data_IF_189539550434
#
_entry.id   IF_189539550434
#
_cell.length_a   1.000
_cell.length_b   1.000
_cell.length_c   1.000
_cell.angle_alpha   90.00
_cell.angle_beta   90.00
_cell.angle_gamma   90.00
#
_symmetry.space_group_name_H-M   'P 1'
#
loop_
_entity.id
_entity.type
_entity.pdbx_description
1 polymer ?
#
# COMPACT_ATOMS: atom_id res chain seq x y z
N UNK A 1 -19.78 4.11 -2.96
CA UNK A 1 -18.22 3.65 -2.49
C UNK A 1 -17.97 4.37 -2.61
N UNK A 2 -17.66 5.16 -3.93
CA UNK A 2 -15.87 5.76 -4.11
C UNK A 2 -16.52 7.03 -3.37
N UNK A 3 -17.33 7.78 -2.90
CA UNK A 3 -17.42 9.30 -2.57
C UNK A 3 -16.94 9.19 -1.18
N UNK A 4 -16.57 7.96 -0.31
CA UNK A 4 -15.82 7.74 0.88
C UNK A 4 -13.82 7.73 0.56
N UNK A 5 -13.90 7.75 -0.33
CA UNK A 5 -12.19 7.25 -0.66
C UNK A 5 -11.49 8.85 -0.85
N UNK A 6 -12.22 10.42 -0.79
CA UNK A 6 -11.70 11.61 -1.02
C UNK A 6 -11.59 11.79 0.14
N UNK A 7 -12.08 11.68 1.32
CA UNK A 7 -12.34 12.01 2.59
C UNK A 7 -10.96 11.30 3.31
N UNK A 8 -10.58 10.12 3.35
CA UNK A 8 -9.52 9.19 3.60
C UNK A 8 -7.99 9.20 2.85
N UNK A 9 -8.11 9.93 1.58
CA UNK A 9 -7.03 9.55 0.56
C UNK A 9 -6.71 10.67 0.62
N UNK A 10 -7.42 11.75 0.22
CA UNK A 10 -6.99 13.38 -0.52
C UNK A 10 -7.39 13.25 -2.07
N UNK A 11 -7.11 11.86 -2.51
CA UNK A 11 -7.20 11.69 -4.12
C UNK A 11 -8.02 10.52 -4.41
N UNK A 12 -8.57 10.24 -5.93
CA UNK A 12 -8.94 9.12 -6.51
C UNK A 12 -7.96 7.85 -6.39
N UNK A 13 -8.02 6.52 -5.46
CA UNK A 13 -6.80 5.60 -5.83
C UNK A 13 -7.48 4.41 -6.78
N UNK A 14 -8.26 5.34 -7.64
CA UNK A 14 -9.20 4.30 -8.37
C UNK A 14 -7.82 4.21 -9.77
N UNK A 15 -7.69 4.75 -10.21
CA UNK A 15 -6.04 5.42 -11.38
C UNK A 15 -5.18 4.07 -10.74
N UNK A 16 -4.81 4.75 -9.48
CA UNK A 16 -3.39 3.67 -8.95
C UNK A 16 -3.72 2.13 -8.82
N UNK A 17 -4.84 1.80 -8.41
CA UNK A 17 -4.72 0.44 -8.30
C UNK A 17 -5.38 0.35 -9.88
N UNK A 18 -5.70 0.67 -10.77
CA UNK A 18 -5.84 0.47 -12.14
C UNK A 18 -4.92 0.18 -13.08
N UNK A 19 -3.38 0.84 -12.80
CA UNK A 19 -2.21 0.70 -13.38
C UNK A 19 -1.52 0.18 -12.65
N UNK A 20 -1.29 0.49 -11.43
CA UNK A 20 -0.37 -0.38 -10.24
C UNK A 20 -0.63 -2.07 -10.55
N UNK A 21 -1.79 -2.51 -9.70
CA UNK A 21 -2.05 -3.94 -10.22
C UNK A 21 -1.24 -4.61 -11.39
N UNK A 22 -2.09 -4.27 -12.62
CA UNK A 22 -1.34 -5.01 -13.89
C UNK A 22 0.57 -4.68 -13.78
N UNK A 23 0.71 -3.81 -13.79
CA UNK A 23 2.42 -3.54 -13.75
C UNK A 23 3.04 -4.21 -12.77
N UNK A 24 2.40 -4.31 -11.93
CA UNK A 24 3.23 -5.50 -10.46
C UNK A 24 3.27 -7.17 -10.98
N UNK A 25 1.75 -7.30 -11.19
CA UNK A 25 1.45 -8.39 -11.39
C UNK A 25 2.41 -9.45 -12.50
N UNK A 26 2.52 -8.05 -13.83
CA UNK A 26 3.60 -8.32 -14.97
C UNK A 26 5.01 -8.71 -14.51
N UNK A 27 5.42 -7.56 -13.30
CA UNK A 27 6.70 -7.63 -13.25
C UNK A 27 7.10 -8.47 -12.29
N UNK A 28 6.28 -8.85 -11.62
CA UNK A 28 6.54 -9.90 -10.21
C UNK A 28 7.64 -11.03 -11.19
N UNK A 29 6.95 -12.23 -12.11
CA UNK A 29 7.12 -13.30 -12.76
C UNK A 29 8.59 -12.69 -13.27
N UNK A 30 8.85 -11.98 -13.79
CA UNK A 30 9.90 -11.49 -14.63
C UNK A 30 11.28 -11.22 -13.38
N UNK A 31 10.49 -10.39 -12.18
CA UNK A 31 12.05 -9.93 -11.61
C UNK A 31 12.24 -11.00 -10.28
N UNK A 32 11.16 -11.90 -10.33
CA UNK A 32 11.79 -13.14 -9.23
C UNK A 32 11.76 -14.00 -9.41
N UNK A 33 11.14 -14.44 -10.54
CA UNK A 33 11.05 -15.89 -11.04
C UNK A 33 11.55 -16.54 -12.25
N UNK A 34 12.85 -15.70 -12.70
CA UNK A 34 13.75 -15.80 -14.01
C UNK A 34 12.96 -17.00 -15.35
N UNK A 35 11.60 -16.18 -15.59
CA UNK A 35 10.63 -16.25 -16.26
C UNK A 35 10.85 -15.59 -17.57
N UNK A 36 10.99 -16.69 -18.56
CA UNK A 36 11.29 -15.48 -19.89
C UNK A 36 10.23 -14.96 -20.38
N UNK A 37 10.06 -13.69 -20.59
CA UNK A 37 8.79 -12.77 -21.44
C UNK A 37 7.98 -13.27 -22.07
N UNK A 38 6.82 -14.23 -22.75
CA UNK A 38 6.20 -14.38 -24.15
C UNK A 38 6.55 -16.30 -23.92
N UNK A 39 6.94 -16.74 -22.97
CA UNK A 39 6.47 -18.31 -22.48
C UNK A 39 5.56 -18.42 -22.27
N UNK A 40 4.52 -19.75 -22.49
CA UNK A 40 3.02 -20.27 -21.86
C UNK A 40 3.11 -20.32 -20.14
N UNK A 41 4.62 -20.61 -19.70
CA UNK A 41 4.43 -20.63 -18.36
C UNK A 41 4.92 -19.34 -17.53
N UNK A 42 5.51 -18.18 -18.43
CA UNK A 42 5.07 -16.84 -17.76
C UNK A 42 3.54 -16.44 -17.73
N UNK A 43 2.55 -16.60 -18.81
CA UNK A 43 1.21 -16.24 -18.52
C UNK A 43 0.86 -16.73 -17.19
N UNK A 44 1.04 -18.17 -17.52
CA UNK A 44 0.06 -18.51 -16.44
C UNK A 44 0.50 -18.01 -14.83
N UNK A 45 2.11 -17.92 -14.89
CA UNK A 45 2.36 -17.49 -13.73
C UNK A 45 2.00 -15.77 -13.39
N UNK A 46 1.87 -15.72 -13.99
CA UNK A 46 1.57 -13.73 -14.37
C UNK A 46 0.13 -13.56 -14.11
N UNK A 47 -0.78 -14.37 -14.56
CA UNK A 47 -1.89 -14.27 -14.10
C UNK A 47 -1.99 -14.76 -12.32
N UNK A 48 -1.70 -15.77 -12.02
CA UNK A 48 -1.69 -16.38 -10.31
C UNK A 48 -0.59 -14.86 -9.66
N UNK A 49 0.34 -14.31 -10.88
CA UNK A 49 0.90 -13.03 -9.55
C UNK A 49 -0.01 -11.98 -9.59
N UNK A 50 -1.24 -11.44 -10.61
CA UNK A 50 -2.25 -10.54 -10.90
C UNK A 50 -2.85 -10.59 -9.60
N UNK A 51 -3.46 -12.13 -9.61
CA UNK A 51 -4.71 -12.44 -8.86
C UNK A 51 -4.43 -12.05 -7.21
N UNK A 52 -2.96 -12.77 -6.83
CA UNK A 52 -2.29 -12.32 -5.44
C UNK A 52 -2.01 -10.84 -5.35
N UNK A 53 -1.45 -10.20 -5.80
CA UNK A 53 -0.90 -8.63 -6.18
C UNK A 53 -2.71 -7.96 -5.58
N UNK A 54 -3.60 -7.99 -6.45
CA UNK A 54 -4.90 -7.88 -6.20
C UNK A 54 -5.29 -8.04 -4.72
N UNK A 55 -5.30 -9.15 -4.31
CA UNK A 55 -5.58 -9.23 -2.92
C UNK A 55 -4.65 -8.21 -2.09
N UNK A 56 -3.48 -8.61 -2.20
CA UNK A 56 -2.23 -7.52 -1.40
C UNK A 56 -2.72 -6.46 -1.28
N UNK A 57 -2.80 -5.82 -2.54
CA UNK A 57 -3.40 -4.69 -2.93
C UNK A 57 -4.97 -4.12 -1.61
N UNK A 58 -6.27 -5.23 -1.88
CA UNK A 58 -7.45 -4.30 -1.31
C UNK A 58 -6.91 -4.86 0.01
N UNK A 59 -5.96 -5.82 0.52
CA UNK A 59 -6.31 -5.92 2.13
C UNK A 59 -4.95 -4.65 3.24
N UNK A 60 -4.52 -4.07 1.79
CA UNK A 60 -3.36 -3.07 2.31
C UNK A 60 -3.84 -1.90 2.60
N UNK A 61 -5.00 -1.62 1.28
CA UNK A 61 -5.92 -0.48 1.22
C UNK A 61 -7.00 -0.86 2.72
N UNK A 62 -7.42 -1.45 2.96
CA UNK A 62 -7.97 -2.07 4.16
C UNK A 62 -7.35 -1.00 5.53
N UNK A 63 -6.41 -1.87 5.31
CA UNK A 63 -5.65 -1.65 6.53
C UNK A 63 -5.59 0.08 6.66
N UNK A 64 -5.03 0.59 5.74
CA UNK A 64 -4.90 1.87 5.58
C UNK A 64 -6.22 2.99 6.09
N UNK A 65 -7.21 2.47 5.42
CA UNK A 65 -8.89 2.99 5.32
C UNK A 65 -8.66 2.98 7.06
N UNK A 66 -8.77 1.86 8.04
CA UNK A 66 -8.62 1.40 9.13
C UNK A 66 -7.84 2.03 10.19
N UNK A 67 -6.73 2.14 9.60
CA UNK A 67 -5.80 2.98 10.41
C UNK A 67 -6.22 4.18 9.87
N UNK A 68 -6.43 5.21 9.40
CA UNK A 68 -6.98 6.35 9.24
C UNK A 68 -8.00 6.87 10.22
N UNK A 69 -9.11 5.44 9.82
CA UNK A 69 -10.07 6.13 10.54
C UNK A 69 -9.96 5.59 11.81
N UNK A 70 -9.21 4.84 12.70
CA UNK A 70 -9.14 4.74 14.10
C UNK A 70 -8.03 5.89 14.68
N UNK A 71 -6.92 6.41 13.58
CA UNK A 71 -5.89 7.87 14.01
C UNK A 71 -6.40 8.37 13.48
N UNK A 72 -7.08 9.35 13.28
CA UNK A 72 -7.00 10.35 12.30
C UNK A 72 -6.45 11.90 12.47
N UNK A 73 -5.89 12.07 13.94
CA UNK A 73 -5.28 13.13 14.57
C UNK A 73 -2.98 12.73 13.98
N UNK A 74 -2.86 14.04 13.72
CA UNK A 74 -1.50 13.76 13.16
C UNK A 74 -0.35 13.71 14.55
N UNK A 75 -0.96 13.76 15.70
CA UNK A 75 -0.11 13.07 16.98
C UNK A 75 -0.11 12.34 16.84
N UNK A 76 -1.07 11.32 16.34
CA UNK A 76 -0.82 9.89 16.80
C UNK A 76 -0.26 9.36 15.44
N UNK A 77 0.42 9.57 14.47
CA UNK A 77 0.92 9.40 13.27
C UNK A 77 1.71 7.93 13.55
N UNK A 78 3.01 8.20 14.25
CA UNK A 78 3.88 7.15 14.75
C UNK A 78 3.01 6.08 15.33
N UNK A 79 2.01 6.21 16.18
CA UNK A 79 1.39 4.77 16.60
C UNK A 79 0.55 4.40 15.43
N UNK A 80 -0.28 5.02 14.38
CA UNK A 80 -0.76 4.54 13.48
C UNK A 80 0.13 4.11 12.36
N UNK A 81 1.06 4.12 12.31
CA UNK A 81 2.04 3.80 11.66
C UNK A 81 2.71 2.48 12.12
N UNK A 82 2.86 2.61 13.68
CA UNK A 82 3.38 0.93 13.37
C UNK A 82 1.92 0.04 13.81
N UNK A 83 0.96 0.63 14.01
CA UNK A 83 -0.57 -0.30 13.58
C UNK A 83 -0.41 -1.07 12.40
N UNK A 84 -0.19 0.25 11.33
CA UNK A 84 -0.55 -0.50 9.61
C UNK A 84 0.60 -1.43 9.75
N UNK A 85 2.60 -0.98 10.02
CA UNK A 85 3.22 -2.09 10.14
C UNK A 85 3.28 -3.41 10.53
N UNK A 86 2.68 -3.49 12.14
CA UNK A 86 2.02 -5.10 12.65
C UNK A 86 1.31 -5.52 12.16
N UNK A 87 0.52 -4.60 11.28
CA UNK A 87 -1.02 -5.73 11.08
C UNK A 87 -0.73 -6.44 9.70
N UNK A 88 0.13 -5.43 8.92
CA UNK A 88 0.98 -5.87 7.69
C UNK A 88 1.76 -6.76 7.72
N UNK A 89 2.89 -6.95 8.58
CA UNK A 89 3.54 -8.08 8.52
C UNK A 89 2.68 -9.36 9.43
N UNK A 90 2.08 -9.59 10.42
CA UNK A 90 1.03 -10.55 10.48
C UNK A 90 0.05 -11.18 9.45
N UNK A 91 -0.20 -9.72 8.44
CA UNK A 91 -0.94 -10.41 7.41
C UNK A 91 -0.15 -11.68 6.27
N UNK A 92 0.79 -10.64 6.09
CA UNK A 92 2.13 -10.94 4.91
C UNK A 92 2.47 -12.34 5.49
N UNK A 93 2.86 -12.68 7.08
CA UNK A 93 3.70 -13.86 7.69
C UNK A 93 2.25 -14.88 7.31
N UNK A 94 1.14 -15.10 7.78
CA UNK A 94 -0.28 -15.54 7.66
C UNK A 94 -0.51 -15.96 6.19
N UNK A 95 -0.45 -14.93 5.27
CA UNK A 95 -0.49 -15.32 3.99
C UNK A 95 0.34 -16.02 2.96
N UNK A 96 1.57 -15.58 3.49
CA UNK A 96 2.75 -16.87 2.69
C UNK A 96 2.83 -18.09 3.53
N UNK A 97 2.50 -18.26 4.60
CA UNK A 97 2.11 -19.58 5.15
C UNK A 97 1.29 -20.74 4.45
N UNK A 98 -0.36 -20.24 4.00
CA UNK A 98 -0.97 -20.38 3.67
C UNK A 98 -1.08 -20.72 2.19
N UNK A 99 -0.18 -19.79 1.40
CA UNK A 99 0.18 -19.79 0.24
C UNK A 99 1.19 -20.86 -0.09
N UNK A 100 1.93 -20.70 0.52
CA UNK A 100 3.18 -22.38 0.30
C UNK A 100 2.15 -23.55 0.94
N UNK A 101 1.27 -24.21 1.55
CA UNK A 101 0.41 -24.68 2.25
C UNK A 101 -0.83 -25.01 1.13
N UNK A 102 -0.95 -23.78 0.29
CA UNK A 102 -2.27 -24.42 -0.80
C UNK A 102 -1.41 -24.28 -2.15
N UNK A 103 -0.31 -24.00 -1.98
CA UNK A 103 0.80 -24.34 -3.54
C UNK A 103 1.41 -25.71 -3.26
N UNK A 104 1.83 -26.26 -2.10
CA UNK A 104 2.35 -27.60 -2.22
C UNK A 104 1.53 -28.63 -2.12
N UNK A 105 0.50 -27.96 -1.04
CA UNK A 105 -0.44 -29.16 -0.71
C UNK A 105 -1.27 -29.62 -1.99
N UNK A 106 -2.08 -28.32 -2.72
CA UNK A 106 -2.89 -28.57 -3.92
C UNK A 106 -2.64 -28.56 -5.04
N UNK A 107 -1.55 -28.39 -5.25
CA UNK A 107 -0.95 -27.68 -6.70
C UNK A 107 0.07 -28.71 -7.22
N UNK A 108 1.08 -29.20 -5.69
CA UNK A 108 1.91 -30.06 -6.64
C UNK A 108 1.69 -31.60 -6.50
N UNK A 109 0.59 -31.93 -5.44
CA UNK A 109 0.53 -32.93 -5.33
C UNK A 109 -0.88 -33.26 -6.55
N UNK A 110 -1.65 -32.77 -7.26
CA UNK A 110 -2.30 -32.77 -7.87
C UNK A 110 -1.68 -32.45 -9.49
N UNK A 111 -1.39 -31.48 -9.27
CA UNK A 111 -0.79 -30.70 -11.12
C UNK A 111 0.44 -31.60 -11.97
N UNK A 112 1.22 -32.02 -10.63
CA UNK A 112 2.62 -32.72 -11.26
C UNK A 112 3.87 -31.42 -11.39
N UNK A 113 3.31 -30.34 -10.87
CA UNK A 113 3.89 -29.36 -11.35
C UNK A 113 5.24 -29.26 -10.46
N UNK A 114 6.85 -29.02 -11.15
CA UNK A 114 7.80 -29.81 -10.74
C UNK A 114 8.17 -28.50 -9.26
N UNK A 115 8.67 -29.70 -8.21
CA UNK A 115 8.68 -29.04 -7.45
C UNK A 115 9.94 -28.00 -7.48
N UNK A 116 10.62 -28.03 -8.56
CA UNK A 116 11.68 -26.55 -9.17
C UNK A 116 11.41 -25.21 -9.14
N UNK A 117 9.76 -25.23 -9.08
CA UNK A 117 9.11 -24.21 -9.97
C UNK A 117 8.49 -23.37 -8.75
N UNK A 118 7.91 -23.83 -7.59
CA UNK A 118 7.98 -23.21 -6.31
C UNK A 118 8.57 -22.19 -5.36
N UNK A 119 8.09 -20.74 -5.40
CA UNK A 119 9.75 -20.06 -4.74
C UNK A 119 9.19 -20.54 -3.34
N UNK A 120 10.81 -20.76 -2.71
CA UNK A 120 10.88 -20.91 -1.59
C UNK A 120 10.51 -19.37 -0.66
N UNK A 121 9.72 -20.24 0.51
CA UNK A 121 9.30 -18.93 1.48
C UNK A 121 10.22 -17.94 2.20
N UNK A 122 11.51 -18.28 1.80
CA UNK A 122 12.67 -17.18 2.46
C UNK A 122 12.74 -16.24 1.14
N UNK A 123 12.45 -16.55 -0.14
CA UNK A 123 12.33 -15.52 -1.64
C UNK A 123 10.88 -14.63 -1.35
N UNK A 124 9.78 -15.06 -1.35
CA UNK A 124 8.81 -14.97 -1.49
C UNK A 124 8.24 -13.79 -0.04
N UNK A 125 8.66 -14.22 1.19
CA UNK A 125 8.50 -13.19 1.90
C UNK A 125 9.28 -12.00 2.16
N UNK A 126 10.62 -11.59 1.99
CA UNK A 126 10.79 -10.24 1.84
C UNK A 126 10.46 -9.60 0.24
N UNK A 127 10.46 -10.51 -0.41
CA UNK A 127 9.55 -10.05 -1.96
C UNK A 127 7.90 -9.03 -1.37
N UNK A 128 7.05 -9.85 -0.49
CA UNK A 128 5.74 -9.28 -0.46
C UNK A 128 6.08 -8.06 1.06
N UNK A 129 6.70 -8.27 1.56
CA UNK A 129 7.43 -7.29 2.22
C UNK A 129 7.67 -6.22 1.81
N UNK A 130 8.78 -5.72 0.71
CA UNK A 130 8.88 -4.40 0.09
C UNK A 130 7.94 -4.03 -0.61
N UNK A 131 7.05 -5.16 -1.50
CA UNK A 131 6.25 -4.57 -2.25
C UNK A 131 5.16 -4.03 -1.25
N UNK A 132 4.28 -4.53 -0.19
CA UNK A 132 3.94 -3.79 0.31
C UNK A 132 3.75 -3.16 1.49
N UNK A 133 5.01 -2.75 2.01
CA UNK A 133 5.66 -1.50 2.00
C UNK A 133 5.92 -0.63 1.05
N UNK A 134 6.50 -0.59 0.37
CA UNK A 134 6.08 0.59 -1.40
C UNK A 134 4.93 0.53 -1.22
N UNK A 135 4.32 0.48 -1.06
CA UNK A 135 2.50 0.72 -1.60
C UNK A 135 1.81 1.44 -0.39
N UNK A 136 2.05 0.34 1.06
CA UNK A 136 2.09 1.29 2.22
C UNK A 136 2.64 3.21 2.02
N UNK A 137 3.72 3.20 2.00
CA UNK A 137 4.55 4.20 1.71
C UNK A 137 4.39 5.59 0.87
N UNK A 138 3.74 4.92 0.07
CA UNK A 138 3.01 5.89 -1.06
C UNK A 138 1.88 6.14 -0.48
N UNK A 139 0.93 5.45 -0.16
CA UNK A 139 0.04 5.99 0.22
C UNK A 139 0.17 7.29 1.58
N UNK A 140 1.06 6.91 2.85
CA UNK A 140 1.50 7.50 3.21
C UNK A 140 2.36 9.11 3.11
N UNK A 141 2.72 8.82 1.91
CA UNK A 141 3.08 10.10 1.60
C UNK A 141 2.31 11.32 0.83
N UNK A 142 1.34 10.12 0.14
CA UNK A 142 0.01 11.23 -0.51
C UNK A 142 -0.47 12.38 0.49
N UNK A 143 -1.04 11.18 1.75
CA UNK A 143 -1.38 11.71 3.26
C UNK A 143 -0.43 12.91 3.43
N UNK A 144 0.25 12.79 3.45
CA UNK A 144 1.18 14.05 4.40
C UNK A 144 1.60 15.05 3.88
N UNK A 145 1.72 14.51 2.33
CA UNK A 145 1.34 15.48 1.45
C UNK A 145 0.04 16.62 1.49
N UNK A 146 -0.85 15.84 1.36
CA UNK A 146 -2.21 16.36 1.62
C UNK A 146 -2.26 17.47 2.99
N UNK A 147 -2.00 16.87 3.86
CA UNK A 147 -1.46 17.52 5.25
C UNK A 147 -0.64 18.41 5.25
N UNK A 148 0.28 18.94 4.22
CA UNK A 148 1.37 19.87 4.71
C UNK A 148 0.59 21.01 3.50
N UNK A 149 -0.34 20.55 2.99
CA UNK A 149 -0.84 21.45 2.14
C UNK A 149 -1.34 22.78 3.13
N UNK A 150 -2.52 21.60 3.53
CA UNK A 150 -3.31 22.89 4.82
C UNK A 150 -2.74 23.33 5.90
N UNK A 151 -1.74 22.31 6.60
CA UNK A 151 -1.11 23.52 7.25
C UNK A 151 -0.21 24.73 6.81
N UNK A 152 0.08 24.60 5.51
CA UNK A 152 0.88 25.82 5.16
C UNK A 152 -0.07 26.82 4.58
N UNK A 153 -1.13 26.77 4.34
CA UNK A 153 -2.54 27.51 3.93
C UNK A 153 -2.95 28.48 5.60
N UNK A 154 -2.87 27.12 6.41
CA UNK A 154 -3.52 27.75 7.63
C UNK A 154 -2.57 28.71 8.28
N UNK A 155 -1.28 28.43 8.25
CA UNK A 155 0.05 29.02 8.61
C UNK A 155 -0.33 30.41 7.99
N UNK A 156 -0.48 30.55 6.20
CA UNK A 156 -0.33 31.68 5.55
C UNK A 156 -1.28 32.79 6.56
N UNK A 157 -2.70 32.69 6.70
CA UNK A 157 -3.80 33.22 7.27
C UNK A 157 -3.36 33.14 8.86
N UNK A 158 -2.94 32.67 9.69
CA UNK A 158 -2.55 33.24 11.02
C UNK A 158 -1.57 34.27 10.82
N UNK A 159 -0.51 34.08 10.36
CA UNK A 159 0.09 35.48 9.54
C UNK A 159 -0.44 36.46 9.00
N UNK A 160 -1.34 36.60 8.26
CA UNK A 160 -1.81 37.63 7.74
C UNK A 160 -2.69 38.57 9.09
N UNK A 161 -3.60 37.45 9.77
CA UNK A 161 -4.31 37.82 11.45
C UNK A 161 -3.05 38.54 12.36
N UNK A 162 -2.26 38.04 12.57
CA UNK A 162 -1.51 38.72 13.51
C UNK A 162 -1.05 39.83 13.33
N UNK A 163 -0.62 40.65 11.38
CA UNK A 163 -0.27 41.28 10.94
C UNK A 163 -1.34 42.48 11.12
N UNK A 164 -2.65 42.04 11.03
CA UNK A 164 -3.51 42.70 11.14
C UNK A 164 -4.31 43.37 12.50
N UNK A 165 -3.73 42.46 13.61
CA UNK A 165 -3.91 42.90 14.97
C UNK A 165 -2.77 43.75 15.24
N UNK A 166 -1.37 43.71 15.14
CA UNK A 166 -0.53 44.69 15.53
C UNK A 166 -0.76 46.18 14.56
N UNK A 167 -0.90 46.20 13.15
CA UNK A 167 -2.06 47.32 13.17
C UNK A 167 -3.27 47.92 13.69
N UNK A 168 -4.11 47.36 14.38
CA UNK A 168 -4.96 47.22 14.88
C UNK A 168 -4.35 47.98 16.43
N UNK A 169 -3.58 47.67 17.03
CA UNK A 169 -2.80 47.76 17.56
C UNK A 169 -1.87 49.41 18.00
N UNK A 170 -1.95 49.29 17.12
CA UNK A 170 -1.09 50.92 16.56
C UNK A 170 -1.86 52.12 15.98
N UNK A 171 -3.09 51.91 16.02
CA UNK A 171 -3.92 52.67 15.64
C UNK A 171 -4.71 53.69 16.85
N UNK A 172 -4.85 52.59 17.85
CA UNK A 172 -5.31 52.98 19.05
C UNK A 172 -4.75 53.53 20.10
N UNK A 173 -3.27 53.77 19.62
CA UNK A 173 -1.93 54.42 20.61
C UNK A 173 -1.68 55.98 20.14
#
# INVERSE_FOLDING_TARGET
MESNNLQYFGFRDVWFRLLGIPLIGFLIPLLFFDRTFGTPDYYINACFALFFTAIYWQVGRYFFIKGNQRFPDWQDNSRRLRWILLRSFLFILVFCTFDHWLLFGFCVEKFQLNTHQAPHISKTLPMSLILFTGVAAMYESMRNFSLWKITKVEKEQLEKENLASQLEGLKIK
#
